data_IF_967692707360
#
_entry.id   IF_967692707360
#
_cell.length_a   1.000
_cell.length_b   1.000
_cell.length_c   1.000
_cell.angle_alpha   90.00
_cell.angle_beta   90.00
_cell.angle_gamma   90.00
#
_symmetry.space_group_name_H-M   'P 1'
#
loop_
_entity.id
_entity.type
_entity.pdbx_description
1 polymer ?
#
# COMPACT_ATOMS: atom_id res chain seq x y z
N UNK A 1 -18.80 -2.52 2.75
CA UNK A 1 -19.21 -2.42 1.29
C UNK A 1 -20.92 -2.21 0.61
N UNK A 2 -21.07 -0.91 -0.25
CA UNK A 2 -22.15 -1.28 -0.36
C UNK A 2 -22.86 -2.84 -1.69
N UNK A 3 -24.08 -2.43 -2.12
CA UNK A 3 -24.57 -3.52 -2.69
C UNK A 3 -23.98 -3.58 -3.79
N UNK A 4 -23.82 -2.54 -4.61
CA UNK A 4 -23.52 -2.07 -5.92
C UNK A 4 -21.67 -3.06 -5.92
N UNK A 5 -20.57 -2.46 -4.85
CA UNK A 5 -19.40 -2.93 -4.47
C UNK A 5 -19.57 -4.32 -4.55
N UNK A 6 -20.54 -5.24 -3.51
CA UNK A 6 -20.47 -6.51 -3.41
C UNK A 6 -20.76 -7.24 -4.91
N UNK A 7 -21.73 -6.71 -5.81
CA UNK A 7 -21.75 -7.39 -7.05
C UNK A 7 -20.82 -6.93 -7.82
N UNK A 8 -19.78 -6.01 -7.97
CA UNK A 8 -18.78 -5.53 -8.73
C UNK A 8 -17.92 -6.60 -8.19
N UNK A 9 -17.51 -7.05 -7.01
CA UNK A 9 -16.37 -8.07 -6.43
C UNK A 9 -16.71 -9.26 -6.90
N UNK A 10 -18.13 -10.06 -6.59
CA UNK A 10 -18.61 -10.68 -7.55
C UNK A 10 -18.47 -11.38 -8.93
N UNK A 11 -18.43 -10.58 -9.58
CA UNK A 11 -18.29 -10.11 -11.25
C UNK A 11 -16.70 -10.74 -11.38
N UNK A 12 -15.90 -9.78 -10.61
CA UNK A 12 -14.85 -10.07 -10.20
C UNK A 12 -14.55 -11.61 -9.96
N UNK A 13 -14.61 -12.52 -9.62
CA UNK A 13 -14.79 -13.50 -8.93
C UNK A 13 -14.05 -13.47 -7.46
N UNK A 14 -14.25 -12.57 -6.93
CA UNK A 14 -13.78 -12.09 -5.37
C UNK A 14 -15.09 -12.58 -4.25
N UNK A 15 -14.70 -13.41 -3.36
CA UNK A 15 -15.73 -13.87 -2.57
C UNK A 15 -15.50 -12.79 -1.24
N UNK A 16 -16.72 -11.82 -1.04
CA UNK A 16 -17.08 -10.56 -0.41
C UNK A 16 -16.94 -11.11 1.13
N UNK A 17 -17.08 -12.41 1.33
CA UNK A 17 -17.10 -12.90 3.19
C UNK A 17 -15.93 -13.40 3.31
N UNK A 18 -15.44 -14.17 2.41
CA UNK A 18 -13.93 -14.71 2.46
C UNK A 18 -13.03 -13.60 2.45
N UNK A 19 -13.05 -12.42 1.93
CA UNK A 19 -12.36 -11.28 1.82
C UNK A 19 -12.51 -10.56 3.20
N UNK A 20 -13.73 -10.39 4.03
CA UNK A 20 -13.79 -9.57 5.33
C UNK A 20 -13.41 -10.76 6.40
N UNK A 21 -13.53 -12.03 5.90
CA UNK A 21 -12.87 -12.67 7.21
C UNK A 21 -11.35 -13.01 7.37
N UNK A 22 -10.55 -12.70 5.75
CA UNK A 22 -9.39 -12.18 5.75
C UNK A 22 -8.97 -11.10 6.57
N UNK A 23 -9.29 -9.90 6.01
CA UNK A 23 -8.89 -8.74 6.79
C UNK A 23 -9.75 -9.01 8.18
N UNK A 24 -10.67 -9.21 8.62
CA UNK A 24 -10.70 -9.39 10.33
C UNK A 24 -9.11 -10.34 10.93
N UNK A 25 -9.15 -11.27 10.34
CA UNK A 25 -7.45 -11.89 10.60
C UNK A 25 -6.51 -11.18 10.11
N UNK A 26 -6.71 -10.00 9.98
CA UNK A 26 -5.48 -9.27 9.74
C UNK A 26 -5.22 -8.42 10.70
N UNK A 27 -6.71 -7.58 10.90
CA UNK A 27 -7.20 -6.65 12.37
C UNK A 27 -6.78 -7.59 13.76
N UNK A 28 -7.08 -9.24 13.74
CA UNK A 28 -6.23 -9.21 15.08
C UNK A 28 -5.18 -9.75 14.99
N UNK A 29 -4.52 -10.57 14.27
CA UNK A 29 -3.01 -10.16 14.48
C UNK A 29 -2.40 -8.75 14.72
N UNK A 30 -2.70 -7.43 13.93
CA UNK A 30 -2.56 -6.12 14.67
C UNK A 30 -2.60 -5.72 15.89
N UNK A 31 -4.01 -5.81 16.58
CA UNK A 31 -4.62 -5.86 17.68
C UNK A 31 -3.63 -6.90 18.32
N UNK A 32 -3.10 -7.89 18.88
CA UNK A 32 -2.52 -9.08 19.07
C UNK A 32 -0.77 -8.48 19.26
N UNK A 33 -0.15 -8.16 18.22
CA UNK A 33 1.08 -7.45 18.04
C UNK A 33 1.26 -6.15 19.09
N UNK A 34 0.61 -5.06 18.68
CA UNK A 34 0.09 -4.23 19.65
C UNK A 34 -0.39 -3.91 21.32
N UNK A 35 -1.10 -5.03 21.17
CA UNK A 35 -1.41 -5.32 22.67
C UNK A 35 0.15 -6.37 23.56
N UNK A 36 1.15 -6.55 22.70
CA UNK A 36 2.33 -6.99 23.56
C UNK A 36 2.07 -8.06 23.36
N UNK A 37 1.53 -9.02 22.28
CA UNK A 37 1.62 -10.55 22.39
C UNK A 37 2.86 -10.89 21.71
N UNK A 38 3.85 -11.76 22.51
CA UNK A 38 5.08 -12.43 21.59
C UNK A 38 4.67 -13.35 21.02
N UNK A 39 5.34 -13.50 19.75
CA UNK A 39 4.80 -14.55 18.73
C UNK A 39 6.25 -15.70 18.75
N UNK A 40 6.00 -17.04 18.77
CA UNK A 40 6.90 -17.91 18.31
C UNK A 40 8.09 -17.83 17.73
N UNK A 41 7.79 -17.80 16.51
CA UNK A 41 8.54 -17.43 15.46
C UNK A 41 8.97 -15.76 14.99
N UNK A 42 8.47 -14.76 15.94
CA UNK A 42 8.34 -13.35 15.66
C UNK A 42 7.55 -13.00 14.92
N UNK A 43 7.09 -12.00 14.88
CA UNK A 43 5.95 -10.90 14.78
C UNK A 43 6.01 -10.85 13.04
N UNK A 44 7.26 -10.67 12.63
CA UNK A 44 7.13 -10.85 10.94
C UNK A 44 6.56 -12.09 10.21
N UNK A 45 7.02 -13.21 10.74
CA UNK A 45 6.75 -14.84 10.44
C UNK A 45 5.01 -14.85 10.46
N UNK A 46 4.96 -14.23 11.84
CA UNK A 46 3.31 -14.79 12.06
C UNK A 46 2.63 -13.41 11.25
N UNK A 47 2.98 -12.50 10.56
CA UNK A 47 2.33 -11.80 10.02
C UNK A 47 2.37 -12.48 8.42
N UNK A 48 3.40 -13.25 7.92
CA UNK A 48 3.59 -14.10 6.95
C UNK A 48 2.53 -15.06 7.08
N UNK A 49 2.80 -15.70 7.88
CA UNK A 49 1.54 -16.47 8.34
C UNK A 49 -0.09 -16.74 7.91
N UNK A 50 -0.38 -15.56 8.57
CA UNK A 50 -1.67 -14.98 8.64
C UNK A 50 -1.95 -14.36 6.77
N UNK A 51 -1.26 -13.55 6.35
CA UNK A 51 -1.59 -13.37 4.78
C UNK A 51 -1.55 -14.75 4.21
N UNK A 52 -0.40 -15.58 4.48
CA UNK A 52 -0.38 -16.91 3.62
C UNK A 52 -1.96 -17.61 3.60
N UNK A 53 -2.73 -17.53 5.15
CA UNK A 53 -3.63 -18.36 5.35
C UNK A 53 -5.16 -17.81 5.31
N UNK A 54 -4.84 -16.01 4.57
CA UNK A 54 -5.93 -15.69 4.16
C UNK A 54 -5.55 -14.94 2.92
N UNK A 55 -5.48 -15.23 1.75
CA UNK A 55 -4.93 -14.90 0.94
C UNK A 55 -5.71 -14.30 -0.50
N UNK A 56 -7.27 -14.27 0.36
CA UNK A 56 -7.93 -13.26 0.10
C UNK A 56 -8.34 -11.81 -0.11
N UNK A 57 -7.29 -11.78 1.15
CA UNK A 57 -6.84 -10.07 1.63
C UNK A 57 -5.64 -9.18 0.58
N UNK A 58 -4.65 -9.94 -0.12
CA UNK A 58 -3.97 -9.57 -1.11
C UNK A 58 -5.00 -9.39 -2.52
N UNK A 59 -5.57 -10.77 -2.94
CA UNK A 59 -6.10 -10.55 -3.97
C UNK A 59 -7.59 -9.57 -4.06
N UNK A 60 -8.19 -9.45 -3.40
CA UNK A 60 -8.89 -7.66 -3.26
C UNK A 60 -8.27 -6.45 -3.58
N UNK A 61 -7.07 -6.20 -2.96
CA UNK A 61 -6.11 -5.08 -2.76
C UNK A 61 -5.05 -5.36 -3.98
N UNK A 62 -5.29 -6.34 -4.69
CA UNK A 62 -4.87 -6.06 -5.94
C UNK A 62 -5.96 -5.73 -6.72
N UNK A 63 -7.01 -6.39 -6.39
CA UNK A 63 -8.17 -5.80 -7.68
C UNK A 63 -8.54 -4.21 -7.46
N UNK A 64 -8.40 -3.90 -6.42
CA UNK A 64 -8.42 -2.64 -5.88
C UNK A 64 -7.38 -1.53 -6.71
N UNK A 65 -5.97 -1.77 -6.28
CA UNK A 65 -4.95 -1.12 -7.45
C UNK A 65 -5.37 -1.23 -8.87
N UNK A 66 -5.77 -2.89 -9.28
CA UNK A 66 -6.10 -2.67 -10.73
C UNK A 66 -7.04 -2.07 -11.61
N UNK A 67 -8.50 -1.92 -10.64
CA UNK A 67 -9.49 -1.15 -11.28
C UNK A 67 -8.69 0.46 -10.77
N UNK A 68 -8.28 1.00 -10.20
CA UNK A 68 -7.63 2.51 -9.89
C UNK A 68 -6.99 2.32 -11.29
N UNK A 69 -6.24 1.83 -11.77
CA UNK A 69 -5.16 1.78 -13.16
C UNK A 69 -6.15 2.00 -14.22
N UNK A 70 -6.70 1.06 -14.25
CA UNK A 70 -7.78 0.89 -15.62
C UNK A 70 -8.50 2.32 -15.45
N UNK A 71 -9.13 2.98 -14.53
CA UNK A 71 -9.52 4.21 -14.24
C UNK A 71 -8.85 5.37 -15.02
N UNK A 72 -7.59 5.29 -14.32
CA UNK A 72 -6.46 6.01 -14.79
C UNK A 72 -6.35 6.42 -16.64
N UNK A 73 -5.98 5.00 -17.14
CA UNK A 73 -5.67 4.93 -18.61
C UNK A 73 -6.80 5.03 -19.33
N UNK A 74 -8.90 4.80 -18.48
CA UNK A 74 -9.41 5.31 -19.09
C UNK A 74 -9.31 7.11 -19.35
N UNK A 75 -9.47 7.54 -18.24
CA UNK A 75 -9.52 9.12 -18.45
C UNK A 75 -8.18 9.41 -19.37
N UNK A 76 -7.16 8.94 -19.17
CA UNK A 76 -5.61 9.44 -20.04
C UNK A 76 -6.65 8.90 -21.35
N UNK A 77 -6.93 7.61 -22.18
CA UNK A 77 -7.48 7.90 -23.61
C UNK A 77 -8.27 9.14 -24.08
N UNK A 78 -9.39 9.27 -23.05
CA UNK A 78 -10.42 10.08 -22.85
C UNK A 78 -10.04 11.65 -23.48
N UNK A 79 -9.04 11.97 -22.58
CA UNK A 79 -8.23 13.15 -22.69
C UNK A 79 -7.31 13.07 -23.61
N UNK A 80 -6.92 12.36 -24.46
CA UNK A 80 -6.17 12.27 -25.57
C UNK A 80 -6.62 11.73 -26.96
N UNK A 81 -8.02 11.22 -26.86
CA UNK A 81 -9.03 11.27 -28.07
C UNK A 81 -9.52 12.79 -28.12
N UNK A 82 -10.29 13.52 -26.85
CA UNK A 82 -10.54 14.63 -26.85
C UNK A 82 -9.81 15.78 -27.49
N UNK A 83 -8.63 15.85 -27.16
CA UNK A 83 -7.54 16.74 -27.55
C UNK A 83 -5.95 16.09 -27.39
N UNK A 84 -5.21 15.55 -28.05
CA UNK A 84 -3.94 15.20 -27.92
C UNK A 84 -2.75 16.18 -27.16
N UNK A 85 -3.06 17.14 -27.53
CA UNK A 85 -2.14 18.18 -26.35
C UNK A 85 -1.94 18.56 -24.92
N UNK A 86 -3.11 18.41 -25.17
CA UNK A 86 -3.64 18.35 -23.57
C UNK A 86 -2.75 17.28 -22.37
N UNK A 87 -1.57 17.68 -21.82
CA UNK A 87 -1.45 16.72 -21.01
C UNK A 87 -1.99 16.35 -19.86
N UNK A 88 -1.99 14.89 -19.19
CA UNK A 88 -2.80 14.29 -18.17
C UNK A 88 -1.73 13.87 -17.12
N UNK A 89 -1.96 14.63 -16.06
CA UNK A 89 -0.95 14.35 -14.78
C UNK A 89 -1.82 13.22 -13.87
N UNK A 90 -0.83 12.28 -13.37
CA UNK A 90 -1.43 12.22 -11.99
C UNK A 90 -0.75 12.36 -10.57
N UNK A 91 -1.79 12.73 -9.82
CA UNK A 91 -1.07 13.36 -8.05
C UNK A 91 -1.43 11.85 -7.27
N UNK A 92 0.43 11.64 -7.06
CA UNK A 92 0.25 10.22 -6.56
C UNK A 92 0.81 10.33 -4.46
N UNK A 93 -0.66 9.80 -3.88
CA UNK A 93 -0.16 10.22 -2.64
C UNK A 93 1.32 9.13 -2.00
N UNK A 94 1.73 9.94 -1.39
CA UNK A 94 2.79 9.32 -0.22
C UNK A 94 2.95 8.30 0.57
N UNK A 95 1.51 7.63 1.07
CA UNK A 95 1.11 6.19 1.48
C UNK A 95 1.42 4.86 0.32
N UNK A 96 1.26 5.39 -1.07
CA UNK A 96 1.38 4.41 -1.77
C UNK A 96 3.16 4.08 -1.92
N UNK A 97 3.76 5.18 -1.64
CA UNK A 97 5.37 4.69 -1.35
C UNK A 97 5.98 4.09 -0.26
N UNK A 98 4.67 4.31 0.97
CA UNK A 98 5.48 3.98 2.08
C UNK A 98 4.63 2.53 2.86
N UNK A 99 3.67 2.34 1.94
CA UNK A 99 3.19 0.70 2.19
C UNK A 99 4.08 -0.12 1.59
N UNK A 100 4.67 -1.52 1.37
CA UNK A 100 5.39 -2.14 0.43
C UNK A 100 4.70 -2.84 -0.57
N UNK A 101 2.96 -3.44 0.54
CA UNK A 101 2.29 -3.70 -0.78
C UNK A 101 1.96 -3.14 -1.83
N UNK A 102 1.42 -1.53 -1.36
CA UNK A 102 0.54 -0.82 -2.76
C UNK A 102 2.29 -0.32 -3.39
N UNK A 103 3.17 -0.59 -2.94
CA UNK A 103 4.32 -0.18 -3.84
C UNK A 103 4.81 -0.78 -4.64
N UNK A 104 4.88 -2.26 -4.31
CA UNK A 104 5.27 -3.55 -5.19
C UNK A 104 4.09 -3.55 -6.62
N UNK A 105 2.26 -3.17 -6.15
CA UNK A 105 2.00 -2.94 -7.00
C UNK A 105 1.29 -1.78 -8.01
N UNK A 106 2.60 -0.71 -7.73
CA UNK A 106 2.50 0.24 -8.42
C UNK A 106 3.83 0.90 -9.02
N UNK A 107 4.25 -0.15 -9.89
CA UNK A 107 5.76 -0.13 -10.56
C UNK A 107 5.71 1.62 -11.25
N UNK A 108 6.15 2.22 -10.93
CA UNK A 108 6.37 3.48 -12.11
C UNK A 108 6.42 3.49 -13.37
N UNK A 109 7.31 2.39 -13.76
CA UNK A 109 7.23 1.91 -15.56
C UNK A 109 5.94 2.16 -15.72
N UNK A 110 5.09 1.80 -15.20
CA UNK A 110 3.96 1.32 -16.07
C UNK A 110 3.08 2.66 -16.19
N UNK A 111 3.65 3.73 -15.17
CA UNK A 111 2.68 4.85 -15.05
C UNK A 111 2.67 5.76 -16.32
N UNK A 112 4.15 5.48 -17.53
CA UNK A 112 4.07 6.62 -18.58
C UNK A 112 3.64 5.73 -19.27
N UNK A 113 2.57 4.80 -18.87
CA UNK A 113 1.77 4.19 -20.46
C UNK A 113 0.60 5.05 -20.56
N UNK A 114 0.38 5.64 -19.43
CA UNK A 114 -0.92 6.47 -19.00
C UNK A 114 -1.10 8.48 -18.09
N UNK A 115 -0.24 8.21 -18.22
CA UNK A 115 -0.06 9.45 -17.95
C UNK A 115 1.48 10.52 -18.22
N UNK A 116 1.24 12.10 -18.66
CA UNK A 116 2.26 12.41 -19.16
C UNK A 116 3.70 13.17 -18.19
N UNK A 117 3.04 13.09 -17.11
CA UNK A 117 4.23 13.20 -15.86
C UNK A 117 3.11 13.16 -14.36
N UNK A 118 4.38 12.84 -13.22
CA UNK A 118 3.23 12.42 -12.19
C UNK A 118 3.93 13.28 -11.12
N UNK A 119 3.33 14.01 -9.95
CA UNK A 119 3.37 15.25 -9.31
C UNK A 119 3.34 14.29 -8.08
N UNK A 120 4.36 13.66 -7.08
CA UNK A 120 4.14 13.28 -5.22
C UNK A 120 3.75 14.17 -4.65
N UNK A 121 3.32 14.00 -4.10
CA UNK A 121 2.14 14.82 -3.20
C UNK A 121 2.97 15.04 -1.89
N UNK A 122 4.00 15.52 -1.83
CA UNK A 122 4.95 16.09 -0.62
C UNK A 122 4.44 17.50 0.31
N UNK A 123 3.08 17.57 1.00
CA UNK A 123 2.96 18.66 1.83
C UNK A 123 3.60 18.11 2.81
N UNK A 124 4.36 19.41 3.68
CA UNK A 124 5.37 18.62 4.75
C UNK A 124 4.91 18.65 5.84
N UNK A 125 3.67 19.35 5.94
CA UNK A 125 3.06 19.42 7.11
C UNK A 125 2.12 18.02 7.37
N UNK A 126 1.38 17.34 6.02
CA UNK A 126 1.07 15.90 6.41
C UNK A 126 2.04 15.02 6.31
N UNK A 127 3.22 15.34 5.24
CA UNK A 127 4.16 13.92 4.58
C UNK A 127 4.70 13.60 5.56
N UNK A 128 4.97 14.35 7.03
CA UNK A 128 5.96 14.25 7.82
C UNK A 128 4.84 13.49 9.19
N UNK A 129 4.01 13.69 9.62
CA UNK A 129 3.07 13.03 10.34
C UNK A 129 2.74 11.69 9.80
N UNK A 130 2.24 11.51 8.38
CA UNK A 130 2.06 10.06 7.69
C UNK A 130 3.10 9.22 8.21
N UNK A 131 4.08 9.87 7.70
CA UNK A 131 5.14 9.00 7.64
C UNK A 131 5.54 8.26 9.22
N UNK A 132 5.75 9.41 10.42
CA UNK A 132 5.65 9.34 11.56
C UNK A 132 4.63 8.09 11.97
N UNK A 133 3.41 8.11 11.07
CA UNK A 133 2.23 7.39 12.22
C UNK A 133 2.32 5.85 10.72
N UNK A 134 2.66 5.78 9.81
CA UNK A 134 3.16 4.33 9.17
C UNK A 134 4.60 3.70 9.87
N UNK A 135 5.53 4.29 10.16
CA UNK A 135 6.77 3.67 10.21
C UNK A 135 5.92 3.37 12.18
N UNK A 136 5.60 4.02 13.35
CA UNK A 136 5.06 3.74 14.23
C UNK A 136 4.10 2.67 14.26
N UNK A 137 3.17 2.32 13.19
CA UNK A 137 2.21 1.21 12.94
C UNK A 137 3.23 -0.46 12.48
N UNK A 138 4.82 0.13 11.77
CA UNK A 138 5.11 -1.07 11.47
C UNK A 138 6.17 -1.65 12.53
N UNK A 139 6.56 -0.42 13.63
CA UNK A 139 7.09 -0.55 15.01
C UNK A 139 6.92 -1.50 15.80
N UNK A 140 4.80 -1.31 15.75
CA UNK A 140 4.17 -1.63 17.01
C UNK A 140 3.33 -2.84 16.38
N UNK A 141 3.42 -3.45 15.17
CA UNK A 141 3.22 -4.46 14.61
C UNK A 141 4.23 -5.35 14.28
N UNK A 142 4.00 -5.73 12.94
CA UNK A 142 4.76 -7.03 12.67
C UNK A 142 6.15 -6.56 12.76
N UNK A 143 6.82 -5.46 12.61
CA UNK A 143 8.38 -5.61 12.90
C UNK A 143 8.97 -5.32 14.20
N UNK A 144 7.70 -5.23 15.05
CA UNK A 144 8.18 -4.75 16.58
C UNK A 144 9.43 -5.64 17.28
N UNK A 145 9.48 -6.74 16.94
CA UNK A 145 10.46 -7.58 17.57
C UNK A 145 11.78 -6.79 17.62
N UNK A 146 12.04 -6.09 16.57
CA UNK A 146 12.79 -4.64 16.21
C UNK A 146 13.11 -3.52 16.52
N UNK A 147 14.49 -2.93 17.40
CA UNK A 147 14.77 -2.04 17.94
C UNK A 147 14.56 -0.94 16.46
N UNK A 148 14.09 0.38 16.89
CA UNK A 148 13.65 1.36 16.09
C UNK A 148 14.41 2.07 15.08
N UNK A 149 15.63 2.08 15.62
CA UNK A 149 16.94 2.32 15.55
C UNK A 149 17.91 1.83 14.45
N UNK A 150 17.25 0.51 14.56
CA UNK A 150 18.00 -0.56 13.31
C UNK A 150 16.92 -0.54 12.27
N UNK A 151 16.02 -0.35 12.65
CA UNK A 151 14.45 -0.79 11.10
C UNK A 151 14.65 0.57 10.44
N UNK A 152 14.84 2.08 11.20
CA UNK A 152 14.64 3.01 10.45
C UNK A 152 15.52 3.41 9.19
N UNK A 153 17.16 3.07 8.94
CA UNK A 153 17.59 2.67 8.28
C UNK A 153 17.25 1.67 6.87
N UNK A 154 17.11 0.40 7.29
CA UNK A 154 16.71 -0.36 7.00
C UNK A 154 15.10 -0.53 5.68
N UNK A 155 14.13 0.45 6.92
CA UNK A 155 13.00 0.78 6.06
C UNK A 155 13.04 1.84 4.41
N UNK A 156 14.43 2.60 4.79
CA UNK A 156 14.51 3.63 4.00
C UNK A 156 14.70 2.99 2.79
N UNK A 157 15.76 2.03 3.02
CA UNK A 157 16.53 1.07 1.89
C UNK A 157 15.76 0.21 0.90
N UNK A 158 14.42 -0.53 1.98
CA UNK A 158 13.57 -1.58 1.27
C UNK A 158 12.46 -0.72 0.81
N UNK A 159 12.10 0.32 1.04
CA UNK A 159 11.33 1.07 0.09
C UNK A 159 12.01 2.06 -0.70
N UNK A 160 12.97 1.95 -0.89
CA UNK A 160 13.77 3.14 -2.05
C UNK A 160 13.68 4.69 -1.74
N UNK A 161 13.49 4.61 -0.54
CA UNK A 161 13.89 6.25 0.06
C UNK A 161 15.33 6.49 0.59
N UNK A 162 16.02 6.24 -0.62
CA UNK A 162 17.64 7.11 -0.23
C UNK A 162 17.48 8.29 -0.86
N UNK A 163 17.43 9.44 0.19
CA UNK A 163 18.37 10.56 -0.01
C UNK A 163 19.16 10.60 0.61
N UNK A 164 20.29 11.43 -0.57
CA UNK A 164 21.74 11.76 0.31
C UNK A 164 21.81 12.67 1.10
N UNK A 165 22.44 11.91 2.24
CA UNK A 165 22.90 12.28 3.46
C UNK A 165 21.93 11.46 4.67
N UNK A 166 21.65 10.82 4.65
CA UNK A 166 20.69 10.07 5.31
C UNK A 166 21.55 9.47 6.04
N UNK A 167 23.00 8.65 5.89
CA UNK A 167 23.76 8.05 6.45
C UNK A 167 24.84 8.86 7.20
N UNK A 168 24.79 10.25 7.29
CA UNK A 168 25.37 11.09 8.33
C UNK A 168 24.84 11.58 9.70
N UNK A 169 23.59 11.41 9.83
CA UNK A 169 22.51 11.66 10.77
C UNK A 169 22.45 10.57 11.82
#
# INVERSE_FOLDING_TARGET
YCTYCVRRLHEAGIDVEATRRAFASLYTFFQRARGGETFVDGSLIEFFRVLLENPEALIFERHWIKRNKDLDRELYGITKWCNPEIEFGLNVWNRNHLNPIRKAQWPWAEVIDYADWVKPITYQHQTGQIYVNEMSDFYKSFLRDYEPQILTPIMHQLLGLNEPGWNEL
#
